data_IF_656014434954
#
_entry.id   IF_656014434954
#
_cell.length_a   1.000
_cell.length_b   1.000
_cell.length_c   1.000
_cell.angle_alpha   90.00
_cell.angle_beta   90.00
_cell.angle_gamma   90.00
#
_symmetry.space_group_name_H-M   'P 1'
#
loop_
_entity.id
_entity.type
_entity.pdbx_description
1 polymer ?
#
# COMPACT_ATOMS: atom_id res chain seq x y z
N UNK A 1 13.19 -14.22 -42.74
CA UNK A 1 14.37 -13.67 -43.65
C UNK A 1 14.24 -11.81 -43.81
N UNK A 2 13.38 -11.32 -44.17
CA UNK A 2 13.37 -9.64 -43.90
C UNK A 2 13.98 -9.17 -42.96
N UNK A 3 14.10 -9.74 -41.64
CA UNK A 3 14.83 -8.94 -40.56
C UNK A 3 16.18 -9.41 -40.59
N UNK A 4 16.95 -10.26 -40.74
CA UNK A 4 18.48 -10.85 -40.87
C UNK A 4 19.16 -9.48 -42.25
N UNK A 5 18.15 -8.90 -43.03
CA UNK A 5 19.06 -7.82 -44.02
C UNK A 5 19.27 -6.39 -43.31
N UNK A 6 18.01 -6.13 -41.98
CA UNK A 6 18.29 -5.14 -41.56
C UNK A 6 19.37 -4.94 -40.33
N UNK A 7 19.54 -6.14 -40.01
CA UNK A 7 20.12 -6.30 -38.45
C UNK A 7 21.26 -5.08 -38.26
N UNK A 8 21.21 -4.14 -37.67
CA UNK A 8 22.65 -3.39 -37.15
C UNK A 8 23.85 -4.19 -36.85
N UNK A 9 24.13 -5.07 -36.36
CA UNK A 9 25.34 -5.86 -35.90
C UNK A 9 26.37 -6.16 -36.94
N UNK A 10 25.92 -6.82 -38.01
CA UNK A 10 26.49 -7.02 -39.57
C UNK A 10 26.82 -5.86 -40.14
N UNK A 11 25.81 -4.44 -40.31
CA UNK A 11 26.34 -3.65 -40.96
C UNK A 11 27.01 -2.75 -39.77
N UNK A 12 26.87 -2.76 -38.97
CA UNK A 12 28.42 -1.88 -38.14
C UNK A 12 30.04 -2.99 -37.83
N UNK A 13 29.76 -3.69 -37.81
CA UNK A 13 30.93 -4.33 -37.84
C UNK A 13 31.67 -4.11 -39.44
N UNK A 14 30.97 -4.38 -40.27
CA UNK A 14 31.29 -3.82 -41.64
C UNK A 14 32.10 -2.68 -41.50
N UNK A 15 31.35 -1.76 -41.22
CA UNK A 15 32.03 -0.49 -41.26
C UNK A 15 33.52 -0.12 -39.94
N UNK A 16 33.67 -1.00 -39.07
CA UNK A 16 34.00 -1.23 -38.31
C UNK A 16 35.59 -1.77 -38.98
N UNK A 17 35.80 -3.11 -39.65
CA UNK A 17 36.37 -3.82 -40.66
C UNK A 17 36.93 -2.81 -41.48
N UNK A 18 36.27 -2.33 -42.60
CA UNK A 18 36.78 -1.37 -43.56
C UNK A 18 37.37 -0.30 -42.93
N UNK A 19 37.30 0.48 -41.62
CA UNK A 19 38.12 1.19 -40.71
C UNK A 19 39.55 0.46 -40.43
N UNK A 20 39.72 -0.50 -40.33
CA UNK A 20 41.16 -1.66 -40.11
C UNK A 20 40.68 -2.04 -38.59
N UNK A 21 39.77 -2.43 -37.91
CA UNK A 21 39.66 -3.19 -36.80
C UNK A 21 39.54 -4.33 -37.02
N UNK A 22 39.17 -4.97 -38.37
CA UNK A 22 38.75 -6.47 -38.26
C UNK A 22 39.35 -7.42 -37.32
N UNK A 23 40.79 -7.41 -37.46
CA UNK A 23 41.00 -8.51 -36.35
C UNK A 23 40.96 -8.36 -34.88
N UNK A 24 40.77 -6.59 -34.32
CA UNK A 24 40.04 -6.22 -32.97
C UNK A 24 39.21 -6.87 -32.70
N UNK A 25 38.44 -6.74 -33.44
CA UNK A 25 36.91 -7.46 -33.48
C UNK A 25 36.64 -9.06 -33.41
N UNK A 26 37.61 -9.52 -34.19
CA UNK A 26 37.97 -10.82 -34.69
C UNK A 26 37.89 -11.68 -32.82
N UNK A 27 39.20 -11.05 -32.29
CA UNK A 27 39.53 -10.95 -31.12
C UNK A 27 38.69 -10.48 -30.03
N UNK A 28 37.81 -9.83 -29.96
CA UNK A 28 36.98 -9.48 -29.33
C UNK A 28 35.95 -10.60 -29.43
N UNK A 29 35.50 -11.04 -30.43
CA UNK A 29 34.31 -12.06 -30.38
C UNK A 29 34.56 -13.74 -29.79
N UNK A 30 35.92 -13.96 -30.00
CA UNK A 30 36.55 -14.89 -29.50
C UNK A 30 36.74 -14.77 -28.16
N UNK A 31 37.10 -13.68 -27.30
CA UNK A 31 37.06 -13.06 -26.05
C UNK A 31 35.95 -13.27 -25.02
N UNK A 32 34.55 -12.73 -25.67
CA UNK A 32 33.19 -12.93 -25.57
C UNK A 32 32.33 -14.03 -25.18
N UNK A 33 33.00 -14.84 -26.38
CA UNK A 33 32.14 -16.73 -26.89
C UNK A 33 32.97 -17.34 -25.66
N UNK A 34 34.38 -17.40 -25.31
CA UNK A 34 35.02 -17.76 -24.32
C UNK A 34 34.54 -17.27 -23.03
N UNK A 35 34.78 -16.34 -22.79
CA UNK A 35 33.94 -15.51 -21.26
C UNK A 35 32.32 -16.29 -21.36
N UNK A 36 31.39 -16.21 -21.76
CA UNK A 36 29.90 -16.44 -22.34
C UNK A 36 30.21 -18.28 -21.33
N UNK A 37 30.83 -19.52 -22.84
CA UNK A 37 30.91 -19.98 -22.34
C UNK A 37 31.78 -20.89 -20.88
N UNK A 38 31.96 -20.17 -20.59
CA UNK A 38 33.07 -19.87 -19.01
C UNK A 38 31.85 -19.88 -18.06
N UNK A 39 30.80 -18.78 -18.64
CA UNK A 39 30.00 -18.21 -17.41
C UNK A 39 28.93 -19.91 -17.47
N UNK A 40 28.61 -19.92 -18.48
CA UNK A 40 27.65 -21.14 -18.80
C UNK A 40 28.15 -22.32 -18.33
N UNK A 41 29.58 -22.97 -17.93
CA UNK A 41 29.84 -23.73 -17.45
C UNK A 41 29.57 -24.19 -15.95
N UNK A 42 30.40 -22.63 -15.87
CA UNK A 42 29.71 -22.33 -14.72
C UNK A 42 28.83 -22.55 -13.76
N UNK A 43 27.73 -21.80 -14.31
CA UNK A 43 26.24 -22.42 -13.77
C UNK A 43 26.19 -23.25 -14.23
N UNK A 44 26.59 -24.40 -14.66
CA UNK A 44 25.70 -25.33 -14.96
C UNK A 44 26.42 -26.80 -13.84
N UNK A 45 27.74 -25.98 -13.56
CA UNK A 45 28.39 -26.57 -11.51
C UNK A 45 27.80 -26.10 -10.71
N UNK A 46 27.26 -25.19 -10.73
CA UNK A 46 26.67 -24.85 -9.04
C UNK A 46 25.26 -26.25 -8.87
N UNK A 47 25.17 -26.27 -7.55
CA UNK A 47 24.04 -27.70 -7.18
C UNK A 47 22.81 -26.46 -7.64
N UNK A 48 21.86 -27.76 -8.06
CA UNK A 48 20.26 -27.00 -7.63
C UNK A 48 19.77 -26.13 -6.74
N UNK A 49 19.28 -24.90 -7.15
CA UNK A 49 18.40 -24.33 -6.13
C UNK A 49 17.89 -25.01 -4.99
N UNK A 50 17.89 -24.84 -3.85
CA UNK A 50 17.17 -25.20 -2.77
C UNK A 50 15.63 -24.88 -2.83
N UNK A 51 14.63 -25.49 -2.45
CA UNK A 51 13.93 -24.92 -2.54
C UNK A 51 13.39 -24.24 -0.95
N UNK A 52 14.46 -24.62 -0.12
CA UNK A 52 14.06 -23.85 1.45
C UNK A 52 14.66 -22.45 1.14
N UNK A 53 13.82 -21.64 1.58
CA UNK A 53 13.95 -20.15 1.86
C UNK A 53 13.39 -19.61 0.66
N UNK A 54 12.40 -19.99 -0.38
CA UNK A 54 12.13 -19.26 -1.35
C UNK A 54 11.26 -18.29 -0.77
N UNK A 55 10.46 -18.18 0.16
CA UNK A 55 9.47 -16.98 0.62
C UNK A 55 10.18 -16.10 1.02
N UNK A 56 11.70 -16.07 1.70
CA UNK A 56 12.18 -15.26 2.51
C UNK A 56 12.82 -14.52 1.37
N UNK A 57 12.61 -14.39 0.09
CA UNK A 57 13.27 -13.78 -1.12
C UNK A 57 12.28 -12.94 -1.71
N UNK A 58 10.98 -13.22 -1.06
CA UNK A 58 9.72 -12.53 -1.70
C UNK A 58 9.68 -10.71 -1.23
N UNK A 59 10.40 -10.26 0.11
CA UNK A 59 10.55 -8.91 0.22
C UNK A 59 11.81 -8.36 0.37
N UNK A 60 12.71 -7.44 0.00
CA UNK A 60 13.61 -7.20 0.45
C UNK A 60 13.55 -6.78 2.05
N UNK A 61 15.07 -7.16 2.99
CA UNK A 61 15.16 -7.22 3.88
C UNK A 61 14.73 -5.40 4.91
N UNK A 62 13.79 -5.84 6.33
CA UNK A 62 13.02 -4.79 6.71
C UNK A 62 14.63 -3.93 6.94
N UNK A 63 14.48 -2.45 6.20
CA UNK A 63 15.80 -1.33 6.23
C UNK A 63 15.84 -0.42 8.01
N UNK A 64 17.39 -1.00 8.37
CA UNK A 64 17.45 -0.45 9.90
C UNK A 64 17.09 0.92 9.46
N UNK A 65 16.21 1.36 11.05
CA UNK A 65 15.82 2.91 11.12
C UNK A 65 16.76 3.65 10.64
N UNK A 66 16.22 4.57 9.55
CA UNK A 66 17.27 5.71 9.01
C UNK A 66 16.56 6.75 10.33
N UNK A 67 17.85 7.62 10.60
CA UNK A 67 17.78 8.83 11.18
C UNK A 67 17.22 9.92 10.82
N UNK A 68 15.78 10.32 10.74
CA UNK A 68 15.40 11.45 10.45
C UNK A 68 16.06 12.56 10.94
N UNK A 69 17.00 13.13 9.83
CA UNK A 69 18.08 14.23 9.82
C UNK A 69 17.13 15.39 9.25
N UNK A 70 17.35 16.59 9.64
CA UNK A 70 17.05 18.03 8.53
C UNK A 70 18.12 17.82 7.75
N UNK A 71 17.59 18.41 7.08
CA UNK A 71 18.76 18.29 5.41
C UNK A 71 19.42 19.94 6.00
N UNK A 72 20.81 19.81 5.84
CA UNK A 72 21.29 21.01 5.89
C UNK A 72 21.09 22.44 5.69
N UNK A 73 20.84 23.55 5.49
CA UNK A 73 21.01 24.26 4.79
C UNK A 73 19.66 25.00 4.15
N UNK A 74 18.92 24.35 4.20
CA UNK A 74 17.04 25.12 3.51
C UNK A 74 16.27 25.74 4.68
N UNK A 75 15.67 27.12 4.22
CA UNK A 75 14.47 27.81 5.13
C UNK A 75 13.48 26.70 5.59
N UNK A 76 13.38 25.52 5.05
CA UNK A 76 12.36 24.52 5.02
C UNK A 76 13.39 23.86 6.53
N UNK A 77 14.41 23.81 7.01
CA UNK A 77 15.03 23.27 8.43
C UNK A 77 13.63 23.68 9.52
N UNK A 78 13.24 25.02 9.23
CA UNK A 78 12.90 25.57 10.39
C UNK A 78 10.95 25.29 10.78
N UNK A 79 10.93 24.47 9.38
CA UNK A 79 9.22 23.57 9.78
C UNK A 79 9.62 22.30 10.10
N UNK A 80 10.75 21.63 10.32
CA UNK A 80 10.89 20.18 11.02
C UNK A 80 10.73 20.41 12.82
N UNK A 81 11.77 22.10 13.09
CA UNK A 81 11.92 22.30 14.44
C UNK A 81 10.99 22.66 15.34
N UNK A 82 9.98 23.27 14.99
CA UNK A 82 8.91 24.08 14.91
C UNK A 82 7.58 23.04 15.05
N UNK A 83 7.43 21.63 15.23
CA UNK A 83 6.46 21.03 15.35
C UNK A 83 6.57 21.06 17.14
N UNK A 84 5.04 21.82 16.99
CA UNK A 84 4.31 20.75 18.62
C UNK A 84 4.29 19.43 18.60
N UNK A 85 4.75 18.71 19.85
CA UNK A 85 4.61 17.59 20.43
C UNK A 85 3.54 16.76 19.69
N UNK A 86 2.50 17.71 19.78
CA UNK A 86 1.24 17.19 18.92
C UNK A 86 0.51 17.78 18.65
N UNK A 87 -0.68 17.46 17.59
CA UNK A 87 -1.54 18.86 16.70
C UNK A 87 -2.90 18.15 16.45
N UNK A 88 -4.29 18.84 16.88
CA UNK A 88 -5.54 18.28 16.18
C UNK A 88 -5.34 18.37 14.83
N UNK A 89 -5.42 17.39 14.02
CA UNK A 89 -5.35 17.23 12.37
C UNK A 89 -6.32 16.58 12.14
N UNK A 90 -7.13 17.00 10.73
CA UNK A 90 -8.06 16.02 9.77
C UNK A 90 -7.05 14.76 9.17
N UNK A 91 -7.33 13.68 8.64
CA UNK A 91 -6.43 12.50 7.97
C UNK A 91 -5.87 13.26 6.89
N UNK A 92 -6.66 14.34 6.13
CA UNK A 92 -5.81 15.09 5.14
C UNK A 92 -4.75 16.14 5.61
N UNK A 93 -4.74 16.54 6.54
CA UNK A 93 -3.82 17.31 7.04
C UNK A 93 -2.66 16.80 7.68
N UNK A 94 -3.00 15.16 8.78
CA UNK A 94 -1.71 14.63 8.72
C UNK A 94 -0.92 13.59 7.78
N UNK A 95 -1.24 13.54 6.66
CA UNK A 95 -0.98 13.12 5.58
C UNK A 95 0.08 14.10 4.75
N UNK A 96 -0.35 15.51 4.85
CA UNK A 96 0.27 16.76 4.31
C UNK A 96 1.09 16.66 5.12
N UNK A 97 1.27 17.11 6.70
CA UNK A 97 2.34 16.49 7.65
C UNK A 97 3.48 15.64 7.51
N UNK A 98 3.01 14.40 7.01
CA UNK A 98 3.91 13.39 7.08
C UNK A 98 4.70 13.87 5.48
N UNK A 99 3.80 13.94 4.31
CA UNK A 99 4.94 14.57 3.36
C UNK A 99 5.41 15.39 3.12
N UNK A 100 5.54 16.16 3.94
CA UNK A 100 6.65 17.59 4.45
C UNK A 100 7.07 17.42 5.33
N UNK A 101 7.16 16.52 6.22
CA UNK A 101 8.38 15.88 7.49
C UNK A 101 9.23 15.14 6.27
N UNK A 102 8.91 14.38 5.36
CA UNK A 102 9.35 13.26 4.38
C UNK A 102 10.47 14.22 3.14
N UNK A 103 9.82 15.39 2.61
CA UNK A 103 10.25 16.43 2.08
C UNK A 103 11.51 17.07 2.64
N UNK A 104 11.09 17.48 3.53
CA UNK A 104 11.92 18.27 3.96
C UNK A 104 13.72 17.82 4.96
N UNK A 105 13.41 16.39 5.27
CA UNK A 105 14.17 15.59 5.92
C UNK A 105 14.74 14.32 5.36
N UNK A 106 14.58 14.44 3.75
CA UNK A 106 14.76 13.37 2.57
C UNK A 106 15.21 13.85 1.35
N UNK A 107 16.37 13.89 1.03
CA UNK A 107 16.79 14.70 -0.30
C UNK A 107 16.18 13.91 -1.59
N UNK A 108 16.17 12.76 -1.18
CA UNK A 108 16.23 11.40 -2.21
C UNK A 108 14.06 11.41 -2.46
N UNK A 109 13.50 11.60 -1.71
CA UNK A 109 12.21 11.90 -1.57
C UNK A 109 11.94 12.86 -2.59
N UNK A 110 10.39 12.19 -3.47
CA UNK A 110 9.89 13.10 -4.44
C UNK A 110 8.58 12.45 -4.25
N UNK A 111 7.64 13.74 -4.61
CA UNK A 111 6.41 13.32 -5.04
C UNK A 111 5.23 14.03 -5.98
N UNK A 112 5.08 12.76 -7.05
CA UNK A 112 4.39 12.85 -8.22
C UNK A 112 2.73 12.34 -7.92
N UNK A 113 2.17 12.88 -9.60
CA UNK A 113 1.00 12.46 -9.30
C UNK A 113 0.32 13.20 -10.26
N UNK A 114 -1.07 13.09 -10.83
CA UNK A 114 -2.03 14.09 -11.22
C UNK A 114 -2.31 14.82 -10.64
N UNK A 115 -2.20 16.20 -11.00
CA UNK A 115 -2.90 17.68 -10.53
C UNK A 115 -2.72 17.59 -9.06
N UNK A 116 -1.24 16.81 -8.37
CA UNK A 116 -0.81 17.14 -7.50
C UNK A 116 0.12 18.75 -7.05
N UNK A 117 0.35 19.45 -8.08
CA UNK A 117 1.55 20.58 -8.16
C UNK A 117 0.44 21.42 -7.83
N UNK A 118 0.36 22.42 -9.13
CA UNK A 118 -0.49 23.72 -8.32
C UNK A 118 -1.69 23.64 -8.01
N UNK A 119 -2.52 22.71 -8.06
CA UNK A 119 -3.70 22.67 -7.43
C UNK A 119 -3.97 21.83 -6.41
N UNK A 120 -2.74 21.10 -6.21
CA UNK A 120 -2.82 20.51 -4.71
C UNK A 120 -3.41 19.20 -4.69
N UNK A 121 -3.45 18.19 -5.55
CA UNK A 121 -4.30 16.87 -5.64
C UNK A 121 -5.79 17.16 -5.72
N UNK A 122 -6.79 16.20 -6.03
CA UNK A 122 -8.08 16.03 -5.51
C UNK A 122 -8.59 16.27 -4.32
N UNK A 123 -8.03 16.15 -3.35
CA UNK A 123 -8.47 16.21 -2.00
C UNK A 123 -8.13 17.09 -1.23
N UNK A 124 -6.84 17.71 -2.11
CA UNK A 124 -5.78 19.18 -1.44
C UNK A 124 -5.32 18.33 -0.31
N UNK A 125 -4.55 16.96 -0.40
CA UNK A 125 -3.61 16.63 0.74
C UNK A 125 -2.26 16.96 0.19
N UNK A 126 -2.19 17.29 -1.15
CA UNK A 126 -0.78 18.02 -1.33
C UNK A 126 -0.45 19.30 -1.71
N UNK A 127 -1.53 20.64 -1.02
CA UNK A 127 -1.48 21.68 -0.82
C UNK A 127 -0.30 22.18 -0.81
N UNK A 128 -0.12 23.09 -1.21
CA UNK A 128 1.14 24.11 -1.05
C UNK A 128 2.53 23.37 -0.84
N UNK A 129 2.53 22.02 -1.13
CA UNK A 129 4.40 20.96 -1.55
C UNK A 129 5.35 21.64 -2.05
N UNK A 130 4.20 21.59 -3.31
CA UNK A 130 5.00 22.41 -4.83
C UNK A 130 5.46 23.54 -4.30
N UNK A 131 5.25 24.42 -4.02
CA UNK A 131 5.48 26.35 -3.37
C UNK A 131 6.79 25.87 -2.50
N UNK A 132 6.54 24.95 -1.32
CA UNK A 132 7.58 25.20 -0.70
C UNK A 132 8.78 24.04 -0.82
N UNK A 133 8.76 23.06 -2.21
CA UNK A 133 9.66 22.07 -2.22
C UNK A 133 10.35 22.28 -3.73
N UNK A 134 9.44 23.40 -4.64
CA UNK A 134 9.71 23.36 -5.90
C UNK A 134 9.62 21.61 -6.74
N UNK A 135 9.60 22.54 -8.03
CA UNK A 135 9.50 21.25 -9.51
C UNK A 135 9.99 20.22 -9.61
N UNK A 136 11.31 20.08 -8.92
CA UNK A 136 12.11 19.03 -9.21
C UNK A 136 11.96 18.08 -7.86
N UNK A 137 11.33 18.43 -6.84
CA UNK A 137 10.65 17.28 -5.45
C UNK A 137 9.23 17.07 -5.92
N UNK A 138 8.24 17.78 -6.59
CA UNK A 138 6.82 18.09 -6.30
C UNK A 138 6.41 18.48 -7.92
N UNK A 139 5.83 17.30 -8.77
CA UNK A 139 5.34 17.54 -10.01
C UNK A 139 4.22 16.78 -10.12
N UNK A 140 3.13 17.59 -10.84
CA UNK A 140 2.53 16.92 -12.03
C UNK A 140 2.84 15.82 -12.90
N UNK A 141 2.15 14.49 -12.56
CA UNK A 141 2.42 14.09 -14.69
C UNK A 141 1.33 14.18 -15.40
N UNK A 142 1.17 13.51 -16.94
CA UNK A 142 0.53 13.46 -17.36
C UNK A 142 -0.66 12.39 -16.81
N UNK A 143 -2.00 12.18 -17.45
CA UNK A 143 -2.73 11.19 -17.17
C UNK A 143 -2.49 10.14 -18.00
N UNK A 144 -1.74 9.46 -17.26
CA UNK A 144 -1.05 8.00 -17.78
C UNK A 144 -0.74 7.26 -16.48
N UNK A 145 -1.87 6.48 -15.71
CA UNK A 145 -1.13 5.64 -14.77
C UNK A 145 -0.07 5.03 -14.98
N UNK A 146 0.00 3.61 -15.78
CA UNK A 146 0.97 2.96 -16.22
C UNK A 146 2.05 3.70 -16.70
N UNK A 147 2.19 4.67 -17.06
CA UNK A 147 3.28 5.36 -17.32
C UNK A 147 4.32 5.93 -16.34
N UNK A 148 3.33 6.98 -15.59
CA UNK A 148 3.66 7.25 -14.44
C UNK A 148 4.53 5.96 -13.21
N UNK A 149 3.49 5.42 -13.31
CA UNK A 149 3.90 4.43 -12.02
C UNK A 149 5.37 3.56 -12.82
N UNK A 150 5.30 3.62 -13.77
CA UNK A 150 6.82 2.63 -14.72
C UNK A 150 7.70 4.01 -14.13
N UNK A 151 7.45 5.00 -13.98
CA UNK A 151 8.59 6.29 -14.43
C UNK A 151 8.41 6.14 -12.44
N UNK A 152 8.18 6.14 -12.17
CA UNK A 152 8.12 5.85 -10.29
C UNK A 152 9.09 4.70 -9.94
N UNK A 153 9.01 3.40 -10.55
CA UNK A 153 9.44 2.38 -10.66
C UNK A 153 10.90 2.65 -10.86
N UNK A 154 11.28 3.42 -12.05
CA UNK A 154 12.90 3.30 -12.18
C UNK A 154 13.49 4.94 -11.31
N UNK A 155 12.77 5.75 -11.09
CA UNK A 155 13.04 6.65 -10.04
C UNK A 155 14.02 5.80 -8.90
N UNK A 156 13.09 4.49 -8.12
CA UNK A 156 13.68 3.76 -7.14
C UNK A 156 14.83 3.26 -7.77
N UNK A 157 14.38 2.39 -8.55
CA UNK A 157 15.71 1.73 -9.19
C UNK A 157 17.16 2.62 -8.93
N UNK A 158 16.75 4.04 -9.53
CA UNK A 158 17.78 5.09 -9.68
C UNK A 158 18.04 5.73 -8.62
N UNK A 159 18.22 5.45 -7.27
CA UNK A 159 17.66 5.51 -5.89
C UNK A 159 17.36 6.99 -5.30
N UNK A 160 15.66 6.85 -5.99
CA UNK A 160 15.39 7.92 -4.89
C UNK A 160 13.99 6.92 -4.60
N UNK A 161 13.54 8.03 -3.84
CA UNK A 161 11.97 7.61 -2.86
C UNK A 161 10.84 7.94 -3.12
N UNK A 162 10.39 7.67 -4.45
CA UNK A 162 8.93 7.98 -4.82
C UNK A 162 7.96 7.98 -4.10
N UNK A 163 7.11 9.39 -3.91
CA UNK A 163 5.36 8.67 -3.57
C UNK A 163 5.02 9.00 -4.90
N UNK A 164 4.00 8.38 -4.97
CA UNK A 164 2.81 8.64 -6.09
C UNK A 164 1.80 8.53 -6.08
N UNK A 165 0.71 9.69 -5.68
CA UNK A 165 -0.71 9.65 -6.05
C UNK A 165 -1.49 9.17 -6.97
N UNK A 166 -2.13 9.17 -7.00
CA UNK A 166 -3.33 8.03 -7.86
C UNK A 166 -4.59 9.12 -7.31
N UNK A 167 -5.14 9.59 -8.17
CA UNK A 167 -6.00 10.20 -7.65
C UNK A 167 -7.59 9.50 -7.22
N UNK A 168 -7.45 8.50 -7.82
CA UNK A 168 -8.65 6.89 -7.71
C UNK A 168 -7.93 6.26 -7.18
N UNK A 169 -7.64 4.47 -6.02
CA UNK A 169 -8.07 3.69 -6.10
C UNK A 169 -8.06 2.67 -7.69
N UNK A 170 -9.22 3.05 -8.19
CA UNK A 170 -9.96 2.68 -9.43
C UNK A 170 -9.43 2.82 -10.70
N UNK A 171 -8.54 4.31 -11.05
CA UNK A 171 -7.57 4.08 -11.84
C UNK A 171 -6.34 3.21 -11.78
N UNK A 172 -5.78 3.15 -10.53
CA UNK A 172 -4.60 1.94 -10.46
C UNK A 172 -4.92 0.31 -11.41
N UNK A 173 -6.07 0.52 -11.67
CA UNK A 173 -6.36 -0.53 -12.92
C UNK A 173 -5.51 -0.34 -13.98
N UNK A 174 -4.99 0.56 -14.99
CA UNK A 174 -4.34 0.91 -15.82
C UNK A 174 -2.81 0.75 -15.40
N UNK A 175 -2.81 0.74 -14.37
CA UNK A 175 -1.07 0.58 -14.10
C UNK A 175 -0.80 -1.27 -13.42
N UNK A 176 -1.99 -1.03 -13.51
CA UNK A 176 -2.23 -3.06 -12.77
C UNK A 176 -0.97 -3.83 -13.53
N UNK A 177 -0.03 -3.78 -14.82
CA UNK A 177 0.85 -4.50 -15.06
C UNK A 177 2.32 -4.06 -14.01
N UNK A 178 2.39 -2.43 -14.27
CA UNK A 178 3.70 -1.89 -13.50
C UNK A 178 3.56 -2.11 -12.01
N UNK A 179 2.22 -2.65 -11.55
CA UNK A 179 2.03 -2.77 -10.13
C UNK A 179 2.68 -3.89 -9.88
N UNK A 180 1.98 -5.00 -10.24
CA UNK A 180 1.67 -6.41 -9.81
C UNK A 180 3.25 -7.23 -10.53
N UNK A 181 3.71 -6.96 -11.90
CA UNK A 181 4.44 -7.37 -12.88
C UNK A 181 5.90 -6.98 -12.20
N UNK A 182 6.39 -6.07 -12.15
CA UNK A 182 7.22 -4.98 -11.78
C UNK A 182 7.56 -4.13 -10.80
N UNK A 183 7.20 -3.89 -9.73
CA UNK A 183 6.90 -3.47 -8.64
C UNK A 183 7.12 -4.63 -7.60
N UNK A 184 6.16 -5.22 -7.43
CA UNK A 184 5.61 -6.45 -6.93
C UNK A 184 6.95 -7.61 -6.51
N UNK A 185 7.60 -7.56 -8.23
CA UNK A 185 8.53 -9.12 -8.36
C UNK A 185 9.67 -8.30 -8.43
N UNK A 186 10.05 -7.35 -8.67
CA UNK A 186 11.27 -7.04 -9.21
C UNK A 186 12.50 -7.13 -7.71
N UNK A 187 11.97 -7.57 -6.47
CA UNK A 187 13.08 -7.71 -5.17
C UNK A 187 13.19 -9.18 -5.72
N UNK A 188 12.04 -10.03 -5.60
CA UNK A 188 12.14 -11.52 -6.31
C UNK A 188 13.06 -11.85 -7.19
N UNK A 189 13.29 -10.82 -8.48
CA UNK A 189 13.41 -11.33 -9.69
C UNK A 189 15.29 -11.14 -9.90
N UNK A 190 15.32 -10.16 -9.09
CA UNK A 190 16.63 -9.43 -9.07
C UNK A 190 17.31 -8.49 -8.18
N UNK A 191 16.80 -9.19 -7.10
CA UNK A 191 17.54 -8.43 -5.75
C UNK A 191 17.12 -6.89 -5.64
N UNK A 192 16.49 -6.37 -6.68
CA UNK A 192 16.46 -4.70 -6.88
C UNK A 192 15.12 -4.57 -6.15
N UNK A 193 15.86 -3.37 -5.12
CA UNK A 193 14.73 -2.71 -3.69
C UNK A 193 13.60 -1.90 -4.95
N UNK A 194 12.50 -1.37 -4.64
CA UNK A 194 11.97 -0.88 -5.42
C UNK A 194 10.98 0.34 -3.96
N UNK A 195 11.87 0.86 -3.51
CA UNK A 195 11.17 1.96 -1.69
C UNK A 195 10.28 3.09 -2.78
N UNK A 196 9.03 2.55 -3.33
CA UNK A 196 7.85 3.34 -4.14
C UNK A 196 6.30 3.36 -2.80
N UNK A 197 6.35 4.68 -2.95
CA UNK A 197 5.15 4.26 -1.94
C UNK A 197 3.67 4.96 -2.59
N UNK A 198 2.80 4.22 -2.76
CA UNK A 198 1.55 4.34 -3.88
C UNK A 198 0.21 4.75 -2.61
N UNK A 199 -0.05 6.04 -3.21
CA UNK A 199 -0.92 6.71 -2.52
C UNK A 199 -2.64 5.86 -3.52
N UNK A 200 -2.89 5.47 -2.60
CA UNK A 200 -4.35 5.07 -2.96
C UNK A 200 -6.07 5.70 -2.94
N UNK A 201 -6.30 6.67 -2.72
CA UNK A 201 -7.84 7.51 -2.45
C UNK A 201 -8.82 6.33 -2.72
N UNK A 202 -9.69 6.09 -1.94
CA UNK A 202 -10.56 4.50 -2.13
C UNK A 202 -11.66 5.11 -1.37
N UNK A 203 -12.57 4.45 -1.24
CA UNK A 203 -14.24 3.94 -0.51
C UNK A 203 -15.43 4.63 -0.72
N UNK A 204 -16.61 4.75 -0.75
CA UNK A 204 -17.49 4.95 -1.00
C UNK A 204 -17.91 6.01 0.20
N UNK A 205 -19.47 6.50 -0.06
CA UNK A 205 -20.12 7.36 0.73
C UNK A 205 -19.96 8.93 0.67
N UNK A 206 -19.94 9.00 -0.45
CA UNK A 206 -19.40 10.62 -1.36
C UNK A 206 -19.92 10.89 -2.29
N UNK A 207 -21.31 9.98 -2.76
CA UNK A 207 -21.14 9.58 -4.37
C UNK A 207 -20.88 10.39 -5.60
N UNK A 208 -19.70 9.84 -5.17
CA UNK A 208 -19.16 9.45 -6.48
C UNK A 208 -19.28 8.66 -7.50
N UNK A 209 -19.47 7.10 -7.32
CA UNK A 209 -19.82 6.34 -7.95
C UNK A 209 -18.93 4.94 -8.29
N UNK A 210 -19.80 4.28 -9.70
CA UNK A 210 -18.59 2.93 -9.54
C UNK A 210 -17.42 3.40 -9.83
N UNK A 211 -16.51 4.33 -10.53
CA UNK A 211 -15.47 4.61 -10.94
C UNK A 211 -14.96 5.82 -10.40
N UNK A 212 -14.99 6.20 -8.91
CA UNK A 212 -14.10 6.56 -7.92
C UNK A 212 -14.50 6.03 -6.05
N UNK A 213 -15.03 5.11 -6.24
CA UNK A 213 -15.72 4.61 -4.90
C UNK A 213 -15.26 3.53 -4.70
N UNK A 214 -14.61 2.52 -5.66
CA UNK A 214 -14.63 1.17 -5.34
C UNK A 214 -13.12 0.91 -4.04
N UNK A 215 -13.55 0.06 -3.44
CA UNK A 215 -12.65 -0.72 -2.52
C UNK A 215 -11.52 -1.63 -3.36
N UNK A 216 -10.57 -1.60 -3.64
CA UNK A 216 -9.23 -2.10 -4.90
C UNK A 216 -8.41 -3.03 -3.47
N UNK A 217 -8.74 -3.11 -2.55
CA UNK A 217 -7.46 -4.14 -1.70
C UNK A 217 -7.30 -5.39 -2.15
N UNK A 218 -8.58 -6.05 -2.15
CA UNK A 218 -8.28 -7.52 -2.22
C UNK A 218 -7.71 -7.50 -4.05
N UNK A 219 -8.09 -7.00 -5.14
CA UNK A 219 -7.06 -6.98 -6.42
C UNK A 219 -6.26 -6.61 -6.31
N UNK A 220 -5.13 -6.05 -5.78
CA UNK A 220 -3.76 -5.69 -5.48
C UNK A 220 -3.16 -6.96 -4.82
N UNK A 221 -3.79 -7.23 -3.76
CA UNK A 221 -2.96 -8.12 -2.11
C UNK A 221 -3.50 -9.55 -3.08
N UNK A 222 -4.18 -9.76 -3.93
CA UNK A 222 -3.95 -11.08 -4.15
C UNK A 222 -2.25 -11.39 -5.24
N UNK A 223 -1.70 -10.25 -5.26
CA UNK A 223 -0.42 -10.67 -6.23
C UNK A 223 0.95 -10.25 -5.20
N UNK A 224 1.46 -11.89 -4.93
CA UNK A 224 2.56 -10.81 -3.56
C UNK A 224 3.44 -10.41 -4.40
N UNK A 225 4.49 -9.29 -2.97
CA UNK A 225 5.74 -8.80 -2.92
C UNK A 225 5.12 -7.36 -2.87
N UNK A 226 3.56 -7.02 -2.83
CA UNK A 226 3.48 -5.62 -2.22
C UNK A 226 2.62 -5.68 -0.81
N UNK A 227 3.67 -4.95 -0.21
CA UNK A 227 2.89 -4.23 1.28
C UNK A 227 1.54 -3.50 1.01
N UNK A 228 0.80 -3.22 1.87
CA UNK A 228 -0.38 -2.79 2.14
C UNK A 228 -0.50 -2.42 3.53
N UNK A 229 -0.62 -0.96 3.50
CA UNK A 229 -1.24 -0.03 4.61
C UNK A 229 -2.86 0.54 4.80
N UNK A 230 -4.09 0.66 5.16
CA UNK A 230 -5.43 1.02 5.44
C UNK A 230 -5.47 1.78 6.82
N UNK A 231 -4.79 2.93 6.82
CA UNK A 231 -5.19 3.88 8.26
C UNK A 231 -6.62 4.17 8.65
N UNK A 232 -7.12 4.13 9.86
CA UNK A 232 -8.34 4.43 10.03
C UNK A 232 -8.59 5.66 11.00
N UNK A 233 -7.50 6.10 11.12
CA UNK A 233 -7.63 7.79 11.83
C UNK A 233 -6.27 7.91 11.57
N UNK A 234 -6.16 10.03 12.35
CA UNK A 234 -5.28 10.61 11.35
C UNK A 234 -3.66 10.31 12.02
N UNK A 235 -3.56 9.64 12.97
CA UNK A 235 -2.55 9.42 13.39
C UNK A 235 -2.01 8.17 12.90
N UNK A 236 -2.80 7.43 12.19
CA UNK A 236 -2.72 6.11 11.62
C UNK A 236 -2.07 6.29 10.44
N UNK A 237 -2.86 7.30 9.71
CA UNK A 237 -2.16 8.04 8.51
C UNK A 237 -0.53 8.86 8.43
N UNK A 238 -0.69 9.44 9.72
CA UNK A 238 0.68 10.04 9.50
C UNK A 238 1.73 9.03 9.76
N UNK A 239 1.63 7.86 10.69
CA UNK A 239 2.29 6.88 10.90
C UNK A 239 3.06 6.06 9.61
N UNK A 240 1.34 5.74 9.14
CA UNK A 240 1.39 4.93 7.40
C UNK A 240 2.69 5.56 6.54
N UNK A 241 2.68 6.61 6.73
CA UNK A 241 3.34 7.42 5.43
C UNK A 241 4.80 7.98 5.99
N UNK A 242 5.29 7.51 7.05
CA UNK A 242 6.62 7.58 7.46
C UNK A 242 7.09 5.95 7.73
N UNK A 243 6.38 4.83 7.95
CA UNK A 243 6.84 3.64 8.12
C UNK A 243 6.74 3.08 6.11
N UNK A 244 5.77 3.53 5.34
CA UNK A 244 5.90 3.01 3.79
C UNK A 244 7.34 3.69 3.57
N UNK A 245 7.73 4.74 3.45
CA UNK A 245 8.48 5.59 3.37
C UNK A 245 10.06 5.00 3.45
N UNK A 246 10.08 4.02 4.78
CA UNK A 246 11.22 3.92 5.05
C UNK A 246 11.52 2.29 4.76
N UNK A 247 10.17 1.84 4.35
CA UNK A 247 10.40 0.26 3.33
C UNK A 247 11.01 0.17 2.30
N UNK A 248 11.99 -0.91 2.19
CA UNK A 248 12.47 -0.89 0.84
C UNK A 248 11.39 -1.83 -0.35
N UNK A 249 10.42 -2.12 -0.04
CA UNK A 249 9.19 -2.53 -0.51
C UNK A 249 8.56 -1.50 -1.28
N UNK A 250 7.57 -1.79 -2.49
CA UNK A 250 6.72 -1.15 -2.48
C UNK A 250 5.73 -1.20 -1.54
N UNK A 251 4.99 -0.18 -1.36
CA UNK A 251 3.77 -0.18 -0.55
C UNK A 251 2.57 0.68 -0.52
N UNK A 252 1.51 0.14 -0.94
CA UNK A 252 0.14 0.71 -1.18
C UNK A 252 -0.73 1.43 -0.03
N UNK A 253 -0.56 2.41 0.09
CA UNK A 253 -1.60 2.98 1.32
C UNK A 253 -2.79 3.15 1.04
N UNK A 254 -3.75 2.70 1.27
CA UNK A 254 -5.52 2.70 0.70
C UNK A 254 -5.60 3.69 1.68
N UNK A 255 -5.91 5.01 0.92
CA UNK A 255 -6.77 6.10 2.16
C UNK A 255 -8.54 6.43 1.89
N UNK A 256 -9.17 5.93 2.81
CA UNK A 256 -10.87 6.23 2.55
C UNK A 256 -10.75 7.51 2.77
N UNK A 257 -11.69 7.97 1.33
CA UNK A 257 -11.81 9.88 1.08
C UNK A 257 -12.78 10.05 2.52
N UNK A 258 -13.74 8.95 2.73
CA UNK A 258 -14.49 9.88 3.12
C UNK A 258 -13.61 10.18 5.34
N UNK A 259 -12.99 9.59 4.92
CA UNK A 259 -11.95 9.67 6.32
C UNK A 259 -11.21 11.09 6.38
N UNK A 260 -10.93 11.78 5.14
CA UNK A 260 -9.81 13.01 5.15
C UNK A 260 -10.62 14.44 5.80
N UNK A 261 -11.93 14.55 6.14
CA UNK A 261 -12.54 15.59 6.61
C UNK A 261 -13.13 15.47 7.93
N UNK A 262 -13.19 13.72 8.08
CA UNK A 262 -13.88 13.67 9.46
C UNK A 262 -13.43 14.06 10.53
N UNK A 263 -13.87 15.16 11.01
CA UNK A 263 -13.44 15.66 12.12
C UNK A 263 -11.65 15.77 12.81
N UNK A 264 -11.04 16.30 13.25
CA UNK A 264 -9.37 17.03 13.99
C UNK A 264 -9.64 15.79 15.38
N UNK A 265 -8.01 15.05 14.83
CA UNK A 265 -7.93 14.16 16.47
C UNK A 265 -6.86 14.44 16.17
N UNK A 266 -6.11 14.45 18.33
CA UNK A 266 -4.74 14.47 18.21
C UNK A 266 -3.69 13.66 17.22
N UNK A 267 -2.73 13.89 16.43
CA UNK A 267 -1.53 13.58 16.13
C UNK A 267 -0.42 13.95 16.73
N UNK A 268 0.49 13.01 17.48
CA UNK A 268 1.64 12.61 17.89
C UNK A 268 2.84 12.30 16.86
N UNK A 269 3.93 13.40 17.18
CA UNK A 269 5.00 13.61 16.01
C UNK A 269 5.67 12.57 15.97
N UNK A 270 6.02 12.32 17.48
CA UNK A 270 7.05 11.30 18.29
C UNK A 270 6.69 9.74 18.48
N UNK A 271 5.44 9.65 18.07
CA UNK A 271 4.98 7.91 18.21
C UNK A 271 5.56 7.37 17.41
N UNK A 272 5.45 6.06 17.95
CA UNK A 272 6.34 5.18 17.00
C UNK A 272 5.78 4.73 15.81
N UNK A 273 6.21 5.32 14.57
CA UNK A 273 5.28 4.79 13.44
C UNK A 273 5.18 3.89 12.91
N UNK A 274 6.51 3.04 13.37
CA UNK A 274 6.49 1.33 12.93
C UNK A 274 5.65 0.43 13.28
N UNK A 275 4.83 0.79 14.18
CA UNK A 275 3.59 0.07 14.95
C UNK A 275 2.30 0.02 13.94
N UNK A 276 2.10 0.94 13.32
CA UNK A 276 1.20 0.64 12.34
C UNK A 276 1.14 -0.82 11.29
N UNK A 277 2.57 -1.38 11.18
CA UNK A 277 2.55 -2.98 10.66
C UNK A 277 2.07 -3.90 11.29
N UNK A 278 1.35 -3.41 13.34
CA UNK A 278 0.66 -4.30 14.18
C UNK A 278 -0.55 -4.04 13.91
N UNK A 279 -1.78 -5.17 13.97
CA UNK A 279 -3.17 -4.55 14.53
C UNK A 279 -3.30 -4.10 15.65
N UNK A 280 -3.98 -3.03 15.40
CA UNK A 280 -4.69 -2.09 17.39
C UNK A 280 -5.88 -2.83 18.05
N UNK A 281 -5.60 -3.46 19.15
CA UNK A 281 -6.75 -3.55 19.63
C UNK A 281 -7.90 -1.99 19.83
N UNK A 282 -9.03 -1.34 19.54
CA UNK A 282 -9.49 -0.50 19.89
C UNK A 282 -10.64 -0.64 20.88
N UNK A 283 -11.53 -1.90 20.96
CA UNK A 283 -11.97 -1.87 22.46
C UNK A 283 -11.67 -3.67 22.78
N UNK A 284 -11.88 -3.47 23.76
CA UNK A 284 -11.80 -5.36 24.80
C UNK A 284 -13.08 -5.23 25.29
N UNK A 285 -13.32 -6.84 24.93
CA UNK A 285 -14.61 -7.47 25.09
C UNK A 285 -14.34 -9.11 24.93
N UNK A 286 -15.51 -9.46 25.73
CA UNK A 286 -15.36 -11.48 26.02
C UNK A 286 -16.45 -11.75 24.83
N UNK A 287 -17.06 -11.60 24.11
CA UNK A 287 -18.37 -12.33 23.33
C UNK A 287 -18.05 -12.41 21.95
N UNK A 288 -17.23 -11.54 21.38
CA UNK A 288 -17.11 -12.36 20.11
C UNK A 288 -15.77 -10.95 19.29
N UNK A 289 -14.62 -11.37 18.64
CA UNK A 289 -13.56 -10.84 17.94
C UNK A 289 -14.19 -9.90 16.36
N UNK A 290 -14.39 -8.59 16.26
CA UNK A 290 -14.76 -7.95 15.56
C UNK A 290 -13.40 -7.68 14.83
N UNK A 291 -13.02 -7.96 13.39
CA UNK A 291 -11.61 -7.57 12.69
C UNK A 291 -12.40 -6.49 11.74
N UNK A 292 -11.42 -5.16 11.21
CA UNK A 292 -12.16 -4.18 10.57
C UNK A 292 -10.61 -3.06 9.94
N UNK A 293 -10.60 -2.44 8.90
CA UNK A 293 -10.11 -1.65 8.56
C UNK A 293 -10.35 -0.61 8.10
N UNK A 294 -9.74 0.38 7.82
CA UNK A 294 -10.20 1.56 6.90
C UNK A 294 -11.41 2.31 7.86
N UNK A 295 -12.62 2.90 6.95
CA UNK A 295 -13.49 3.81 7.79
C UNK A 295 -14.61 2.76 8.45
N UNK A 296 -14.62 1.58 8.33
CA UNK A 296 -15.61 0.40 8.59
C UNK A 296 -14.78 0.10 10.59
N UNK A 297 -13.54 0.81 10.70
CA UNK A 297 -13.13 0.25 12.03
C UNK A 297 -14.20 1.19 12.74
N UNK A 298 -14.71 2.99 12.52
CA UNK A 298 -15.66 3.43 13.11
C UNK A 298 -16.77 3.11 13.20
N UNK A 299 -17.49 2.48 11.93
CA UNK A 299 -18.99 1.85 11.99
C UNK A 299 -19.09 0.57 13.14
N UNK A 300 -18.23 -0.08 13.39
CA UNK A 300 -17.75 -1.02 14.16
C UNK A 300 -17.85 -0.78 15.27
N UNK A 301 -16.74 0.35 15.71
CA UNK A 301 -16.75 1.07 17.13
C UNK A 301 -18.46 1.42 17.63
N UNK A 302 -18.90 2.22 16.83
CA UNK A 302 -19.96 2.47 17.05
C UNK A 302 -21.11 1.43 17.49
N UNK A 303 -21.30 0.40 16.84
CA UNK A 303 -22.16 -1.00 16.87
C UNK A 303 -21.95 -1.36 18.40
N UNK A 304 -20.39 -1.50 18.42
CA UNK A 304 -19.73 -2.12 19.76
C UNK A 304 -20.36 -0.96 20.84
N UNK A 305 -20.58 0.27 20.51
CA UNK A 305 -21.51 1.09 21.90
C UNK A 305 -22.68 0.71 21.50
N UNK A 306 -23.31 0.55 21.14
CA UNK A 306 -24.59 0.50 20.53
C UNK A 306 -24.87 -1.40 21.66
N UNK A 307 -24.46 -2.06 21.46
CA UNK A 307 -24.26 -3.33 22.02
C UNK A 307 -23.80 -3.35 22.93
N UNK A 308 -23.13 -2.73 23.52
CA UNK A 308 -22.67 -2.31 25.26
C UNK A 308 -24.16 -2.07 25.70
N UNK A 309 -24.25 -0.37 25.68
CA UNK A 309 -25.60 0.09 26.16
C UNK A 309 -27.05 -0.71 25.90
N UNK A 310 -27.41 -1.41 24.89
CA UNK A 310 -28.22 -2.03 24.77
C UNK A 310 -28.75 -3.57 25.19
N UNK A 311 -27.15 -4.28 24.86
CA UNK A 311 -27.13 -5.74 25.39
C UNK A 311 -26.60 -6.19 25.85
N UNK A 312 -25.65 -5.03 27.01
CA UNK A 312 -24.64 -5.46 27.71
C UNK A 312 -23.20 -6.49 27.56
N UNK A 313 -23.38 -6.24 26.05
CA UNK A 313 -22.63 -7.55 25.62
C UNK A 313 -21.19 -6.53 24.54
N UNK A 314 -20.16 -6.75 24.67
CA UNK A 314 -18.70 -5.99 24.58
C UNK A 314 -18.07 -7.27 23.54
N UNK A 315 -17.05 -6.32 22.75
CA UNK A 315 -16.47 -6.89 21.09
C UNK A 315 -15.15 -6.67 21.45
N UNK A 316 -14.66 -7.55 21.41
CA UNK A 316 -12.79 -7.39 21.12
C UNK A 316 -13.12 -6.84 19.43
N UNK A 317 -12.86 -5.23 19.23
CA UNK A 317 -12.73 -4.88 18.17
C UNK A 317 -10.75 -4.27 17.53
N UNK A 318 -10.87 -5.10 16.72
CA UNK A 318 -9.62 -4.72 16.03
C UNK A 318 -9.49 -4.43 14.86
N UNK A 319 -8.74 -2.68 14.68
CA UNK A 319 -8.11 -2.04 13.53
C UNK A 319 -7.07 -2.80 12.88
N UNK A 320 -6.54 -3.36 11.64
CA UNK A 320 -5.78 -4.55 11.12
C UNK A 320 -4.61 -3.35 11.30
N UNK A 321 -4.54 -2.22 10.38
CA UNK A 321 -3.98 -1.31 9.72
C UNK A 321 -3.50 -1.44 8.99
N UNK A 322 -2.26 -2.81 8.78
CA UNK A 322 -1.75 -3.21 7.73
C UNK A 322 -2.56 -4.85 7.07
N UNK A 323 -2.71 -4.51 5.58
CA UNK A 323 -3.47 -6.04 4.92
C UNK A 323 -2.41 -6.86 4.70
N UNK A 324 -1.07 -6.12 4.24
CA UNK A 324 -0.07 -7.23 3.82
C UNK A 324 1.81 -6.36 4.40
N UNK A 325 1.89 -7.09 4.81
CA UNK A 325 2.02 -8.85 5.65
C UNK A 325 0.83 -8.35 6.27
N UNK A 326 0.22 -9.64 6.60
CA UNK A 326 -0.52 -10.04 7.25
C UNK A 326 -0.29 -10.40 8.93
N UNK A 327 -0.27 -9.86 9.96
CA UNK A 327 0.18 -10.25 11.66
C UNK A 327 -1.25 -10.40 12.57
N UNK A 328 -1.49 -11.68 12.69
CA UNK A 328 -2.56 -11.76 13.26
C UNK A 328 -2.82 -12.66 14.83
N UNK A 329 -1.46 -12.80 14.80
CA UNK A 329 -1.27 -13.14 16.45
C UNK A 329 -1.85 -12.86 17.65
N UNK A 330 -2.56 -10.97 17.97
CA UNK A 330 -3.23 -10.87 18.57
C UNK A 330 -4.97 -11.15 18.48
N UNK A 331 -5.14 -11.30 16.91
CA UNK A 331 -6.33 -11.53 16.53
C UNK A 331 -6.68 -13.24 16.85
N UNK A 332 -5.66 -14.36 16.39
CA UNK A 332 -5.75 -15.12 16.82
C UNK A 332 -5.99 -15.62 18.23
N UNK A 333 -5.40 -14.80 19.11
CA UNK A 333 -5.37 -14.89 20.58
C UNK A 333 -6.83 -14.65 20.96
N UNK A 334 -7.60 -13.48 20.99
CA UNK A 334 -8.47 -12.69 20.79
C UNK A 334 -9.61 -14.31 20.09
N UNK A 335 -9.96 -14.42 18.84
CA UNK A 335 -10.36 -15.31 18.41
C UNK A 335 -10.79 -16.86 19.18
N UNK A 336 -9.46 -17.07 19.91
CA UNK A 336 -9.95 -18.68 20.69
C UNK A 336 -9.98 -18.48 21.85
N UNK A 337 -9.89 -17.14 22.71
CA UNK A 337 -10.61 -16.90 23.21
C UNK A 337 -12.17 -16.36 23.45
N UNK A 338 -12.68 -15.79 22.52
CA UNK A 338 -14.03 -15.65 22.27
C UNK A 338 -14.75 -16.37 21.73
N UNK A 339 -14.25 -17.41 20.85
CA UNK A 339 -14.77 -18.25 19.92
C UNK A 339 -15.60 -17.80 19.20
N UNK A 340 -16.04 -16.33 18.71
CA UNK A 340 -16.70 -15.68 17.47
C UNK A 340 -15.68 -14.84 16.81
N UNK A 341 -15.87 -15.07 15.66
CA UNK A 341 -15.19 -13.91 14.33
C UNK A 341 -16.02 -13.26 13.67
N UNK A 342 -15.87 -11.81 13.69
CA UNK A 342 -16.79 -10.71 12.75
C UNK A 342 -16.26 -10.40 11.90
N UNK A 343 -15.98 -10.54 10.62
CA UNK A 343 -14.59 -9.65 9.99
C UNK A 343 -15.95 -8.61 9.21
N UNK A 344 -16.05 -7.09 8.96
CA UNK A 344 -16.08 -6.30 8.28
C UNK A 344 -15.23 -5.48 7.75
N UNK A 345 -16.04 -5.07 6.30
CA UNK A 345 -15.25 -4.81 5.07
C UNK A 345 -16.26 -3.41 4.60
N UNK A 346 -15.37 -2.54 3.75
CA UNK A 346 -15.96 -1.83 2.93
C UNK A 346 -16.36 -2.55 1.34
N UNK A 347 -15.17 -2.98 1.09
CA UNK A 347 -15.16 -4.40 -0.36
C UNK A 347 -16.05 -5.10 -0.28
N UNK A 348 -16.56 -5.48 -1.52
CA UNK A 348 -17.53 -6.36 -1.92
C UNK A 348 -17.35 -7.82 -1.06
N UNK A 349 -18.32 -8.42 -1.17
CA UNK A 349 -18.24 -9.59 0.00
C UNK A 349 -18.02 -10.70 -1.16
N UNK A 350 -17.74 -11.02 -2.38
CA UNK A 350 -17.37 -11.62 -3.20
C UNK A 350 -15.95 -11.96 -3.59
N UNK A 351 -15.06 -12.17 -3.29
CA UNK A 351 -13.67 -12.26 -3.34
C UNK A 351 -12.83 -11.15 -2.89
N UNK A 352 -13.74 -10.22 -1.70
CA UNK A 352 -13.31 -9.37 -0.91
C UNK A 352 -12.04 -9.99 -0.05
N UNK A 353 -11.36 -9.02 0.86
CA UNK A 353 -10.49 -9.51 1.33
C UNK A 353 -10.70 -9.97 2.52
N UNK A 354 -11.80 -9.71 3.38
CA UNK A 354 -12.49 -10.41 4.43
C UNK A 354 -12.92 -12.02 4.21
N UNK A 355 -12.48 -12.19 3.17
CA UNK A 355 -12.62 -13.61 2.53
C UNK A 355 -11.27 -14.58 2.82
N UNK A 356 -10.34 -14.29 2.82
CA UNK A 356 -8.79 -14.21 3.20
C UNK A 356 -8.53 -14.44 4.25
N UNK A 357 -9.14 -13.47 5.32
CA UNK A 357 -9.02 -13.13 6.45
C UNK A 357 -10.00 -14.29 7.30
N UNK A 358 -10.77 -14.84 6.98
CA UNK A 358 -12.14 -16.00 7.65
C UNK A 358 -11.40 -16.66 7.42
N UNK A 359 -11.01 -16.94 6.09
CA UNK A 359 -10.06 -18.91 5.78
C UNK A 359 -9.16 -18.97 6.35
N UNK A 360 -8.09 -17.80 6.65
CA UNK A 360 -6.78 -18.57 7.32
C UNK A 360 -7.29 -18.18 9.11
N UNK A 361 -7.92 -17.64 9.61
CA UNK A 361 -8.13 -17.54 10.89
C UNK A 361 -9.10 -19.13 11.45
N UNK A 362 -10.18 -19.44 10.13
CA UNK A 362 -10.83 -20.42 10.23
C UNK A 362 -9.80 -22.17 10.67
N UNK A 363 -8.80 -22.14 9.46
CA UNK A 363 -8.11 -23.06 9.25
C UNK A 363 -7.05 -23.93 10.72
N UNK A 364 -6.65 -22.58 11.20
CA UNK A 364 -5.77 -22.58 12.59
C UNK A 364 -6.66 -22.37 13.41
N UNK A 365 -8.21 -22.25 13.76
CA UNK A 365 -8.69 -21.88 15.23
C UNK A 365 -10.07 -22.95 14.84
N UNK A 366 -10.12 -23.65 13.85
CA UNK A 366 -11.67 -24.43 13.88
C UNK A 366 -12.05 -25.14 15.06
N UNK A 367 -11.54 -25.60 15.65
CA UNK A 367 -11.72 -26.34 17.03
C UNK A 367 -11.73 -25.68 18.27
N UNK A 368 -12.16 -24.01 17.96
CA UNK A 368 -12.06 -23.01 19.04
C UNK A 368 -13.31 -22.07 18.38
N UNK A 369 -13.93 -22.32 17.51
CA UNK A 369 -15.17 -21.85 16.61
C UNK A 369 -16.10 -22.01 17.93
N UNK A 370 -16.94 -21.39 18.54
CA UNK A 370 -18.35 -21.81 18.57
C UNK A 370 -19.58 -21.36 17.99
N UNK A 371 -19.49 -20.65 16.90
CA UNK A 371 -20.09 -20.66 15.54
C UNK A 371 -19.69 -20.01 14.60
N UNK A 372 -20.46 -20.23 13.67
CA UNK A 372 -19.77 -19.94 11.81
C UNK A 372 -19.60 -18.19 11.83
N UNK A 373 -18.25 -18.18 11.38
CA UNK A 373 -17.50 -17.00 10.76
C UNK A 373 -18.18 -15.97 10.18
N UNK A 374 -19.33 -14.53 10.83
CA UNK A 374 -19.97 -13.76 10.16
C UNK A 374 -18.87 -13.01 9.23
N UNK A 375 -18.67 -12.64 7.98
CA UNK A 375 -18.63 -11.52 6.66
C UNK A 375 -19.50 -10.65 6.20
N UNK A 376 -19.44 -9.71 7.07
CA UNK A 376 -20.31 -8.29 7.02
C UNK A 376 -19.57 -7.29 5.95
N UNK A 377 -19.83 -6.94 4.79
CA UNK A 377 -19.25 -6.66 3.16
C UNK A 377 -20.18 -5.79 2.84
N UNK A 378 -19.87 -4.86 1.72
CA UNK A 378 -20.59 -4.55 0.85
C UNK A 378 -21.81 -5.20 -0.50
N UNK A 379 -22.67 -5.19 -1.10
CA UNK A 379 -23.04 -6.13 -1.82
C UNK A 379 -22.06 -6.56 -2.96
N UNK A 380 -22.51 -7.44 -3.93
CA UNK A 380 -21.93 -7.87 -5.01
C UNK A 380 -22.47 -7.05 -6.70
N UNK A 381 -22.40 -5.39 -6.30
CA UNK A 381 -22.81 -4.74 -6.99
C UNK A 381 -21.78 -3.63 -8.16
N UNK A 382 -21.56 -2.91 -8.79
CA UNK A 382 -21.06 -1.48 -9.07
C UNK A 382 -21.33 -0.93 -8.12
N UNK A 383 -20.69 0.10 -7.50
CA UNK A 383 -21.08 1.51 -6.30
C UNK A 383 -22.11 2.21 -7.11
N UNK A 384 -23.24 2.39 -6.70
CA UNK A 384 -23.98 3.12 -7.24
C UNK A 384 -23.62 4.37 -6.92
N UNK A 385 -24.37 5.67 -7.61
CA UNK A 385 -24.20 7.24 -8.05
C UNK A 385 -25.46 7.63 -6.94
N UNK A 386 -26.34 6.92 -6.75
CA UNK A 386 -27.59 7.82 -6.15
C UNK A 386 -27.52 7.77 -4.39
N UNK A 387 -27.74 8.67 -3.91
CA UNK A 387 -26.92 8.35 -2.21
C UNK A 387 -28.19 7.31 -1.58
N UNK A 388 -29.14 7.16 -2.02
CA UNK A 388 -30.04 6.19 -1.60
C UNK A 388 -29.57 4.94 -1.82
N UNK A 389 -29.48 4.25 -2.72
CA UNK A 389 -28.72 3.14 -3.24
C UNK A 389 -27.29 2.94 -2.66
N UNK A 390 -26.50 3.98 -2.69
CA UNK A 390 -25.15 4.10 -2.23
C UNK A 390 -25.03 3.28 -0.76
N UNK A 391 -25.94 3.61 0.17
CA UNK A 391 -25.99 3.89 1.59
C UNK A 391 -27.11 2.18 1.98
N UNK A 392 -27.63 1.92 0.65
CA UNK A 392 -27.97 0.59 0.74
C UNK A 392 -27.06 -0.42 0.54
N UNK A 393 -25.87 -0.23 -0.40
CA UNK A 393 -24.69 -0.86 -1.22
C UNK A 393 -23.92 -1.01 0.15
N UNK A 394 -23.05 -0.26 1.33
CA UNK A 394 -22.27 -0.37 1.88
C UNK A 394 -22.67 -0.87 3.37
N UNK A 395 -21.89 -1.39 3.72
CA UNK A 395 -22.20 -1.38 5.14
C UNK A 395 -22.16 -0.35 5.83
N UNK A 396 -23.28 -0.86 7.17
CA UNK A 396 -23.02 0.97 8.43
C UNK A 396 -23.12 0.16 9.33
N UNK A 397 -23.49 1.44 10.76
CA UNK A 397 -23.30 1.19 11.61
C UNK A 397 -24.69 -0.03 11.77
N UNK A 398 -26.12 0.71 11.30
CA UNK A 398 -27.29 -0.48 11.61
C UNK A 398 -27.00 -1.34 11.04
N UNK A 399 -26.39 -1.45 9.96
CA UNK A 399 -26.64 -3.00 9.16
C UNK A 399 -25.43 -3.98 9.75
N UNK A 400 -24.96 -3.49 10.27
CA UNK A 400 -23.57 -4.38 11.53
C UNK A 400 -24.26 -4.37 12.59
N UNK A 401 -25.05 -3.88 13.18
CA UNK A 401 -26.04 -4.26 14.34
C UNK A 401 -27.07 -5.36 13.93
N UNK A 402 -27.64 -4.62 13.31
CA UNK A 402 -28.61 -6.22 12.50
C UNK A 402 -28.19 -7.13 12.05
N UNK A 403 -27.26 -7.50 11.54
CA UNK A 403 -26.33 -8.92 11.13
C UNK A 403 -25.80 -9.08 12.38
N UNK A 404 -25.31 -8.62 13.17
CA UNK A 404 -24.50 -9.44 14.39
C UNK A 404 -25.85 -9.70 15.29
N UNK A 405 -26.98 -9.04 15.53
CA UNK A 405 -28.00 -9.37 16.34
C UNK A 405 -29.07 -10.89 15.42
N UNK A 406 -28.58 -10.64 14.41
CA UNK A 406 -29.38 -12.22 13.56
C UNK A 406 -28.43 -12.99 13.55
N UNK A 407 -27.20 -12.83 13.52
CA UNK A 407 -26.05 -13.75 14.18
C UNK A 407 -26.22 -14.40 15.35
N UNK A 408 -26.35 -13.72 16.12
CA UNK A 408 -26.37 -14.19 17.71
C UNK A 408 -27.68 -15.06 18.33
N UNK A 409 -28.64 -14.65 17.52
CA UNK A 409 -30.14 -15.82 17.84
C UNK A 409 -30.96 -16.66 17.43
#
# INVERSE_FOLDING_TARGET
MLFRSEDPLPKWRAKLAAAGLATRLDAIDAEVRDFVETCIQSAMALPPISPEGMEADLYAPDAPPMPWVPSVGSEVSTLSSQLAASENLTMAHAINKALRKILAERPESLVLGQDIGTYGGAFKVTEHLLKDFGRPRVFSTPLCESASTGYAIGLACGGHRPIEEFQFADFATDAMTQLVLNAATYYFRAGQKVPVVFRFPCGGGLTFGSFHSQEMEASFLAFPGLKALYPSTPQDAFNAFLAAYEDDNPVIIFEHKGLYRRGKHPVKFDANYREIWQPRLVRSGDFATIVSYGEMVLHCDAACTYFAEEYETSFDLFDLRALSPLKLDAIKASVARTGRLVVVHEGRKTHGFGAELVSRLTEELFGSLKAAPLRIAALDLPVPFAPELEIVYRPSKDKIVDAITAWMG
#
